data_IF_025977676851
#
_entry.id   IF_025977676851
#
_cell.length_a   1.000
_cell.length_b   1.000
_cell.length_c   1.000
_cell.angle_alpha   90.00
_cell.angle_beta   90.00
_cell.angle_gamma   90.00
#
_symmetry.space_group_name_H-M   'P 1'
#
loop_
_entity.id
_entity.type
_entity.pdbx_description
1 polymer ?
#
# COMPACT_ATOMS: atom_id res chain seq x y z
N UNK A 1 -32.29 6.37 0.53
CA UNK A 1 -32.73 7.89 -0.09
C UNK A 1 -31.65 8.26 -1.39
N UNK A 2 -32.00 8.35 -2.05
CA UNK A 2 -31.05 8.85 -3.48
C UNK A 2 -30.94 9.92 -3.40
N UNK A 3 -29.27 10.05 -3.47
CA UNK A 3 -28.49 11.13 -3.27
C UNK A 3 -28.97 12.31 -4.62
N UNK A 4 -29.67 13.16 -4.46
CA UNK A 4 -30.18 14.52 -5.65
C UNK A 4 -28.79 15.13 -5.62
N UNK A 5 -27.80 14.51 -7.02
CA UNK A 5 -27.26 15.77 -7.45
C UNK A 5 -26.74 15.03 -8.58
N UNK A 6 -26.51 16.16 -9.83
CA UNK A 6 -25.78 16.03 -11.11
C UNK A 6 -24.65 15.05 -11.20
N UNK A 7 -24.57 13.48 -11.72
CA UNK A 7 -24.65 12.66 -12.19
C UNK A 7 -22.59 13.27 -12.14
N UNK A 8 -22.07 12.62 -11.19
CA UNK A 8 -20.10 12.63 -11.35
C UNK A 8 -19.75 12.65 -12.65
N UNK A 9 -19.13 13.76 -13.24
CA UNK A 9 -18.93 14.04 -14.20
C UNK A 9 -17.44 12.79 -14.67
N UNK A 10 -17.15 12.27 -13.73
CA UNK A 10 -15.78 11.88 -13.65
C UNK A 10 -15.53 10.06 -12.94
N UNK A 11 -15.22 8.98 -13.48
CA UNK A 11 -14.63 7.90 -13.09
C UNK A 11 -14.05 7.86 -11.69
N UNK A 12 -15.08 7.85 -10.21
CA UNK A 12 -14.08 7.84 -9.06
C UNK A 12 -12.44 7.09 -8.78
N UNK A 13 -13.07 6.17 -9.36
CA UNK A 13 -11.74 4.70 -9.27
C UNK A 13 -10.52 4.81 -10.13
N UNK A 14 -10.72 5.63 -10.97
CA UNK A 14 -9.56 6.05 -12.07
C UNK A 14 -9.50 7.23 -11.24
N UNK A 15 -9.97 8.02 -10.80
CA UNK A 15 -9.52 9.18 -10.26
C UNK A 15 -8.49 8.73 -8.81
N UNK A 16 -8.76 8.11 -7.95
CA UNK A 16 -8.13 7.26 -7.09
C UNK A 16 -6.52 7.01 -7.07
N UNK A 17 -6.91 6.23 -8.38
CA UNK A 17 -5.62 5.41 -8.89
C UNK A 17 -4.57 6.76 -9.29
N UNK A 18 -5.13 7.35 -10.45
CA UNK A 18 -4.10 8.55 -10.44
C UNK A 18 -4.08 9.85 -9.32
N UNK A 19 -4.43 9.59 -7.82
CA UNK A 19 -3.88 10.21 -7.01
C UNK A 19 -2.67 9.29 -6.07
N UNK A 20 -3.25 7.68 -6.56
CA UNK A 20 -2.53 7.09 -5.45
C UNK A 20 -1.24 6.93 -6.07
N UNK A 21 -0.96 6.95 -7.81
CA UNK A 21 0.22 7.24 -8.88
C UNK A 21 0.93 8.39 -7.77
N UNK A 22 0.55 9.82 -7.71
CA UNK A 22 1.01 10.42 -7.52
C UNK A 22 1.66 10.64 -6.03
N UNK A 23 0.76 10.26 -5.38
CA UNK A 23 1.09 10.34 -4.15
C UNK A 23 2.34 9.04 -3.62
N UNK A 24 2.30 7.95 -4.54
CA UNK A 24 3.49 6.56 -3.93
C UNK A 24 4.76 7.19 -5.06
N UNK A 25 4.20 8.58 -5.89
CA UNK A 25 6.59 9.22 -6.18
C UNK A 25 6.32 10.36 -5.59
N UNK A 26 5.67 11.47 -5.18
CA UNK A 26 5.66 12.24 -4.35
C UNK A 26 5.72 12.30 -2.72
N UNK A 27 5.06 11.29 -2.31
CA UNK A 27 4.89 11.26 -1.42
C UNK A 27 3.36 12.88 -0.64
N UNK A 28 2.60 12.10 0.60
CA UNK A 28 1.91 13.02 0.80
C UNK A 28 2.37 14.33 1.14
N UNK A 29 3.61 15.23 1.32
CA UNK A 29 3.54 16.44 1.64
C UNK A 29 3.47 16.95 -0.05
N UNK A 30 4.61 16.15 -0.96
CA UNK A 30 5.46 16.53 -2.07
C UNK A 30 4.42 16.58 -3.36
N UNK A 31 3.13 15.99 -2.74
CA UNK A 31 2.08 15.96 -4.10
C UNK A 31 1.15 17.19 -3.77
N UNK A 32 1.19 18.14 -4.67
CA UNK A 32 0.66 19.50 -4.41
C UNK A 32 -1.20 19.28 -4.55
N UNK A 33 -1.81 20.27 -4.60
CA UNK A 33 -3.31 20.06 -4.56
C UNK A 33 -3.47 20.28 -6.04
N UNK A 34 -2.62 21.02 -6.27
CA UNK A 34 -3.23 21.28 -8.18
C UNK A 34 -2.72 20.06 -8.76
N UNK A 35 -1.64 19.59 -8.62
CA UNK A 35 -0.97 18.34 -9.26
C UNK A 35 -2.31 17.35 -9.15
N UNK A 36 -2.32 17.10 -7.92
CA UNK A 36 -3.23 15.94 -7.64
C UNK A 36 -4.76 16.00 -8.54
N UNK A 37 -5.58 17.14 -8.28
CA UNK A 37 -6.54 17.58 -8.98
C UNK A 37 -6.24 17.41 -10.68
N UNK A 38 -5.00 18.01 -11.62
CA UNK A 38 -4.74 18.14 -12.77
C UNK A 38 -4.53 16.47 -13.05
N UNK A 39 -3.97 15.73 -12.30
CA UNK A 39 -3.72 13.93 -12.40
C UNK A 39 -4.67 13.29 -12.70
N UNK A 40 -6.00 13.62 -11.51
CA UNK A 40 -6.97 12.93 -11.67
C UNK A 40 -8.34 13.65 -12.21
N UNK A 41 -7.75 14.31 -13.22
CA UNK A 41 -8.63 14.89 -14.23
C UNK A 41 -10.10 15.96 -13.77
N UNK A 42 -9.86 16.15 -12.40
CA UNK A 42 -11.05 16.51 -11.96
C UNK A 42 -10.55 18.24 -10.87
N UNK A 43 -12.02 18.99 -10.52
CA UNK A 43 -11.30 20.48 -9.96
C UNK A 43 -11.45 20.08 -8.90
N UNK A 44 -10.59 21.68 -8.15
CA UNK A 44 -10.43 21.32 -6.29
C UNK A 44 -12.01 21.04 -5.43
N UNK A 45 -13.06 21.54 -6.14
CA UNK A 45 -14.51 21.45 -5.54
C UNK A 45 -15.26 19.96 -5.04
N UNK A 46 -14.40 19.46 -6.61
CA UNK A 46 -14.80 18.22 -6.57
C UNK A 46 -13.95 17.24 -5.99
N UNK A 47 -12.71 17.19 -5.66
CA UNK A 47 -11.86 16.92 -4.83
C UNK A 47 -12.36 16.81 -3.75
N UNK A 48 -12.70 17.93 -2.90
CA UNK A 48 -13.40 17.94 -1.72
C UNK A 48 -14.43 17.35 -1.56
N UNK A 49 -15.30 17.41 -2.28
CA UNK A 49 -16.84 16.91 -2.37
C UNK A 49 -16.74 15.30 -2.33
N UNK A 50 -15.86 14.65 -3.03
CA UNK A 50 -15.47 13.24 -3.29
C UNK A 50 -15.05 12.75 -2.23
N UNK A 51 -13.74 13.32 -1.93
CA UNK A 51 -12.78 12.90 -0.68
C UNK A 51 -12.89 13.42 0.41
N UNK A 52 -13.51 14.83 0.63
CA UNK A 52 -13.64 15.55 2.12
C UNK A 52 -12.21 16.34 2.50
N UNK A 53 -10.91 15.58 1.87
CA UNK A 53 -9.59 16.36 2.29
C UNK A 53 -8.80 15.75 1.54
N UNK A 54 -7.10 16.38 1.51
CA UNK A 54 -6.15 15.45 0.91
C UNK A 54 -5.59 14.20 2.04
N UNK A 55 -5.94 14.32 3.61
CA UNK A 55 -5.30 13.36 4.09
C UNK A 55 -6.53 12.06 3.46
N UNK A 56 -7.61 12.09 4.26
CA UNK A 56 -8.73 11.56 3.32
C UNK A 56 -8.82 10.64 1.89
N UNK A 57 -8.41 11.61 0.81
CA UNK A 57 -7.80 10.94 -0.23
C UNK A 57 -6.42 10.28 -0.10
N UNK A 58 -5.58 10.62 0.79
CA UNK A 58 -4.19 9.65 1.45
C UNK A 58 -4.83 8.41 1.40
N UNK A 59 -5.54 8.62 2.44
CA UNK A 59 -5.57 7.36 3.46
C UNK A 59 -6.34 6.09 1.93
N UNK A 60 -7.49 6.89 1.23
CA UNK A 60 -8.15 5.46 0.28
C UNK A 60 -6.93 5.34 -0.46
N UNK A 61 -6.02 6.04 -1.08
CA UNK A 61 -5.35 5.64 -1.99
C UNK A 61 -4.06 4.34 -1.33
N UNK A 62 -3.68 4.87 0.23
CA UNK A 62 -3.12 3.33 0.05
C UNK A 62 -3.80 2.40 0.75
N UNK A 63 -5.09 2.59 0.71
CA UNK A 63 -5.89 0.91 1.16
C UNK A 63 -6.21 0.39 -0.23
N UNK A 64 -6.38 1.74 -1.40
CA UNK A 64 -5.92 0.60 -2.92
C UNK A 64 -5.26 0.00 -3.11
N UNK A 65 -4.22 0.86 -3.18
CA UNK A 65 -2.73 0.19 -3.70
C UNK A 65 -2.37 -1.04 -2.21
N UNK A 66 -2.78 -1.21 -1.25
CA UNK A 66 -2.99 -2.38 -0.32
C UNK A 66 -3.78 -3.98 -0.92
N UNK A 67 -5.03 -3.18 -1.12
CA UNK A 67 -5.82 -4.08 -1.60
C UNK A 67 -5.11 -4.51 -3.33
N UNK A 68 -4.67 -4.08 -3.89
CA UNK A 68 -3.86 -4.69 -5.11
C UNK A 68 -2.49 -4.99 -5.01
N UNK A 69 -1.65 -4.76 -5.32
CA UNK A 69 -0.26 -5.37 -5.04
C UNK A 69 0.32 -5.82 -4.00
N UNK A 70 -0.42 -5.23 -3.01
CA UNK A 70 0.44 -5.67 -1.46
C UNK A 70 -1.09 -7.03 -1.44
N UNK A 71 -1.79 -7.25 -1.32
CA UNK A 71 -2.79 -7.67 -1.32
C UNK A 71 -2.21 -9.70 -2.18
N UNK A 72 -1.91 -9.17 -3.20
CA UNK A 72 -1.30 -9.98 -4.26
C UNK A 72 0.11 -10.84 -3.77
N UNK A 73 0.65 -10.05 -3.37
CA UNK A 73 2.26 -10.65 -2.74
C UNK A 73 1.78 -11.21 -1.75
N UNK A 74 1.01 -10.41 -0.92
CA UNK A 74 0.81 -11.48 0.70
C UNK A 74 0.22 -13.29 0.29
N UNK A 75 -0.86 -13.04 -0.48
CA UNK A 75 -1.71 -13.86 -1.23
C UNK A 75 -0.29 -15.21 -1.65
N UNK A 76 0.59 -15.00 -2.59
CA UNK A 76 0.99 -15.40 -2.91
C UNK A 76 2.12 -16.12 -1.75
N UNK A 77 2.33 -15.61 -0.66
CA UNK A 77 3.45 -16.29 0.22
C UNK A 77 2.61 -17.04 1.06
N UNK A 78 1.63 -16.84 1.13
CA UNK A 78 1.04 -17.47 2.14
C UNK A 78 0.39 -18.87 1.61
N UNK A 79 0.28 -18.67 0.16
CA UNK A 79 0.20 -20.01 -0.55
C UNK A 79 1.31 -21.17 -1.10
N UNK A 80 2.40 -20.61 -0.90
CA UNK A 80 3.66 -20.69 -1.27
C UNK A 80 3.77 -22.54 0.00
N UNK A 81 4.33 -23.59 -0.72
CA UNK A 81 4.76 -24.75 -0.95
C UNK A 81 5.49 -24.83 0.59
N UNK A 82 6.50 -24.12 0.46
CA UNK A 82 7.56 -24.40 1.64
C UNK A 82 7.77 -22.82 2.14
N UNK A 83 8.20 -22.90 3.43
CA UNK A 83 8.87 -21.61 3.95
C UNK A 83 9.55 -21.27 3.18
N UNK A 84 10.72 -22.20 2.37
CA UNK A 84 11.63 -21.25 1.50
C UNK A 84 11.19 -20.81 -0.01
N UNK A 85 10.43 -21.44 -0.36
CA UNK A 85 9.22 -20.82 -1.27
C UNK A 85 8.38 -19.67 -0.79
N UNK A 86 8.08 -19.16 -0.05
CA UNK A 86 7.65 -17.84 0.41
C UNK A 86 8.25 -16.91 0.59
N UNK A 87 9.80 -17.09 0.90
CA UNK A 87 10.99 -16.02 0.82
C UNK A 87 11.01 -15.90 -0.15
N UNK A 88 11.97 -16.89 -0.62
CA UNK A 88 11.79 -16.61 -2.65
C UNK A 88 10.74 -16.10 -3.29
N UNK A 89 9.32 -16.59 -3.24
CA UNK A 89 8.32 -15.13 -3.91
C UNK A 89 8.52 -14.29 -2.95
N UNK A 90 8.35 -13.37 -2.00
CA UNK A 90 8.43 -12.48 -1.28
C UNK A 90 9.67 -11.58 -1.91
N UNK A 91 10.94 -12.14 -1.87
CA UNK A 91 12.22 -11.41 -2.57
C UNK A 91 12.19 -11.23 -3.70
N UNK A 92 12.03 -12.27 -4.81
CA UNK A 92 11.49 -12.42 -6.34
C UNK A 92 10.23 -11.47 -6.81
N UNK A 93 9.65 -11.73 -6.37
CA UNK A 93 7.99 -11.05 -6.70
C UNK A 93 7.84 -9.52 -6.36
N UNK A 94 8.89 -9.20 -4.87
CA UNK A 94 8.81 -7.59 -4.47
C UNK A 94 10.13 -6.93 -5.66
N UNK A 95 11.07 -7.78 -5.64
CA UNK A 95 11.92 -6.76 -6.71
C UNK A 95 11.18 -6.60 -7.97
N UNK A 96 10.37 -7.95 -8.71
CA UNK A 96 9.79 -7.63 -9.67
C UNK A 96 8.80 -6.34 -9.82
N UNK A 97 8.01 -6.38 -8.55
CA UNK A 97 7.04 -5.48 -8.55
C UNK A 97 7.41 -4.06 -8.59
N UNK A 98 8.00 -4.10 -7.74
CA UNK A 98 8.92 -2.87 -7.15
C UNK A 98 10.12 -1.68 -8.18
N UNK A 99 10.32 -2.79 -9.61
CA UNK A 99 11.50 -2.43 -10.36
C UNK A 99 10.17 -2.36 -11.57
N UNK A 100 9.35 -1.93 -11.64
CA UNK A 100 7.94 -2.17 -12.57
C UNK A 100 8.40 -1.18 -13.56
N UNK A 101 8.24 -0.66 -15.10
CA UNK A 101 8.48 0.58 -15.99
C UNK A 101 7.14 0.74 -15.58
N UNK A 102 5.83 0.83 -15.58
CA UNK A 102 4.54 0.84 -15.46
C UNK A 102 4.54 1.94 -14.30
N UNK A 103 5.09 1.66 -13.00
CA UNK A 103 4.69 2.07 -12.13
C UNK A 103 5.36 2.81 -11.04
N UNK A 104 6.09 4.08 -10.33
CA UNK A 104 7.05 4.08 -9.71
C UNK A 104 7.74 2.85 -8.88
N UNK A 105 8.49 3.26 -8.63
CA UNK A 105 9.72 2.06 -8.17
C UNK A 105 9.47 2.23 -6.52
N UNK A 106 10.12 0.92 -6.00
CA UNK A 106 9.71 0.84 -4.45
C UNK A 106 8.60 0.84 -4.43
N UNK A 107 7.91 0.10 -2.94
CA UNK A 107 6.95 -0.29 -1.88
C UNK A 107 6.13 1.28 -1.42
N UNK A 108 4.94 1.74 -2.08
CA UNK A 108 4.47 3.00 -1.45
C UNK A 108 4.67 2.96 0.05
N UNK A 109 3.97 1.98 0.73
CA UNK A 109 3.93 1.58 1.97
C UNK A 109 5.23 1.66 2.70
N UNK A 110 6.51 1.68 2.42
CA UNK A 110 7.44 1.83 2.88
C UNK A 110 8.22 3.55 2.80
N UNK A 111 7.81 3.77 2.01
CA UNK A 111 8.75 4.96 1.12
C UNK A 111 7.57 6.23 1.54
N UNK A 112 6.10 5.73 1.93
CA UNK A 112 5.48 6.52 2.91
C UNK A 112 5.44 6.82 4.47
N UNK A 113 6.66 6.40 4.67
CA UNK A 113 6.86 6.76 6.32
C UNK A 113 7.98 7.92 6.28
N UNK A 114 8.71 8.31 4.98
CA UNK A 114 9.77 9.22 4.96
C UNK A 114 8.82 10.47 4.43
N UNK A 115 7.14 10.31 4.16
CA UNK A 115 6.65 11.45 3.63
C UNK A 115 5.25 11.43 4.52
N UNK A 116 5.19 10.81 5.69
CA UNK A 116 4.33 10.99 6.84
C UNK A 116 4.09 11.98 7.75
N UNK A 117 5.31 12.98 7.33
CA UNK A 117 5.72 14.40 8.34
C UNK A 117 4.06 15.48 7.64
N UNK A 118 3.75 15.97 9.00
CA UNK A 118 2.33 16.96 8.55
C UNK A 118 0.84 16.05 8.34
N UNK A 119 0.96 14.41 8.18
CA UNK A 119 -0.21 14.21 8.20
C UNK A 119 -0.68 14.07 10.10
N UNK A 120 -1.72 13.84 9.86
CA UNK A 120 -2.29 13.19 11.62
C UNK A 120 -1.50 12.58 12.38
N UNK A 121 -1.70 11.91 13.44
CA UNK A 121 -0.78 10.87 14.35
C UNK A 121 -1.81 9.60 13.42
N UNK A 122 -3.11 9.57 13.25
CA UNK A 122 -3.78 8.32 12.97
C UNK A 122 -3.26 7.35 11.26
N UNK A 123 -2.97 8.90 10.60
CA UNK A 123 -2.68 8.25 9.00
C UNK A 123 -1.10 7.44 9.80
N UNK A 124 -0.39 8.50 10.61
CA UNK A 124 0.78 8.18 11.12
C UNK A 124 0.85 6.53 11.37
N UNK A 125 0.11 6.03 12.06
CA UNK A 125 -0.11 5.34 12.99
C UNK A 125 -0.50 4.03 11.64
N UNK A 126 -1.23 4.54 10.97
CA UNK A 126 -2.11 3.62 9.47
C UNK A 126 -0.74 3.14 9.25
N UNK A 127 -0.17 4.26 8.59
CA UNK A 127 1.50 3.87 8.21
C UNK A 127 2.15 2.60 8.44
N UNK A 128 2.36 3.09 9.99
CA UNK A 128 2.87 1.98 10.76
C UNK A 128 2.37 0.73 10.50
N UNK A 129 1.11 0.72 10.80
CA UNK A 129 0.39 -0.43 11.03
C UNK A 129 0.52 -1.27 9.60
N UNK A 130 0.88 -1.20 8.14
CA UNK A 130 0.58 -1.51 6.98
C UNK A 130 2.09 -1.91 6.99
N UNK A 131 2.74 -1.07 7.37
CA UNK A 131 4.57 -1.66 6.94
C UNK A 131 4.48 -3.52 8.04
N UNK A 132 4.14 -3.04 9.21
CA UNK A 132 4.66 -4.26 9.78
C UNK A 132 3.25 -5.34 9.05
N UNK A 133 2.25 -5.14 8.66
CA UNK A 133 1.38 -6.34 8.13
C UNK A 133 2.07 -7.28 7.34
N UNK A 134 2.97 -6.90 6.86
CA UNK A 134 4.14 -7.56 5.74
C UNK A 134 5.16 -8.40 6.30
N UNK A 135 5.22 -7.99 7.66
CA UNK A 135 6.17 -8.75 8.29
C UNK A 135 5.31 -9.29 9.12
N UNK A 136 4.57 -9.10 9.88
CA UNK A 136 3.24 -10.07 10.13
C UNK A 136 3.03 -11.65 9.21
N UNK A 137 2.95 -10.88 7.87
CA UNK A 137 2.52 -12.18 7.17
C UNK A 137 3.46 -13.93 6.65
N UNK A 138 5.14 -12.73 7.10
CA UNK A 138 6.10 -13.98 7.01
C UNK A 138 6.30 -14.26 8.26
N UNK A 139 6.33 -13.89 9.54
CA UNK A 139 6.38 -13.91 11.06
C UNK A 139 5.29 -15.51 10.81
N UNK A 140 3.92 -15.06 10.50
CA UNK A 140 2.98 -16.19 10.84
C UNK A 140 3.26 -17.38 10.07
N UNK A 141 4.10 -17.48 8.65
CA UNK A 141 4.78 -18.16 7.24
C UNK A 141 5.65 -19.10 8.40
N UNK A 142 6.84 -18.27 9.12
CA UNK A 142 7.86 -18.68 9.93
C UNK A 142 7.45 -19.46 11.07
N UNK A 143 6.94 -19.19 11.43
CA UNK A 143 6.02 -19.88 12.72
C UNK A 143 5.78 -21.53 12.42
N UNK A 144 4.55 -20.83 11.31
CA UNK A 144 3.94 -22.47 10.99
C UNK A 144 4.80 -23.54 10.09
N UNK A 145 6.44 -22.96 9.70
CA UNK A 145 7.09 -23.65 9.19
C UNK A 145 7.86 -24.36 10.06
N UNK A 146 8.21 -23.60 11.22
CA UNK A 146 8.72 -24.27 12.72
C UNK A 146 7.82 -25.08 13.20
N UNK A 147 6.57 -25.02 13.57
CA UNK A 147 5.70 -25.97 13.83
C UNK A 147 5.26 -27.62 12.72
N UNK A 148 5.10 -27.21 11.60
CA UNK A 148 5.18 -28.39 10.25
C UNK A 148 6.94 -29.27 10.42
N UNK A 149 7.93 -28.58 10.85
CA UNK A 149 8.99 -29.25 10.99
C UNK A 149 9.83 -28.94 9.41
N UNK A 150 9.66 -27.49 9.08
CA UNK A 150 10.50 -27.61 7.34
C UNK A 150 11.27 -26.82 7.94
N UNK A 151 11.36 -26.16 9.31
CA UNK A 151 12.72 -25.41 9.95
C UNK A 151 12.81 -25.48 11.59
N UNK A 152 14.10 -26.09 11.60
CA UNK A 152 14.73 -26.64 13.18
C UNK A 152 14.08 -25.99 14.19
N UNK A 153 13.56 -24.78 14.14
CA UNK A 153 13.97 -23.64 15.30
C UNK A 153 14.40 -22.29 14.67
N UNK A 154 14.24 -21.37 15.60
CA UNK A 154 14.65 -19.83 15.15
C UNK A 154 13.59 -18.87 15.83
N UNK A 155 13.70 -17.80 15.86
CA UNK A 155 13.22 -16.67 16.48
C UNK A 155 12.39 -15.75 14.76
N UNK A 156 10.64 -16.09 14.64
CA UNK A 156 10.26 -15.81 13.10
C UNK A 156 10.43 -14.43 13.40
N UNK A 157 9.94 -13.81 14.22
CA UNK A 157 9.72 -12.65 14.30
C UNK A 157 11.11 -11.93 13.70
N UNK A 158 12.54 -12.04 14.37
CA UNK A 158 13.95 -12.03 14.31
C UNK A 158 14.28 -11.99 12.62
N UNK A 159 13.39 -13.17 12.12
CA UNK A 159 13.94 -13.98 10.98
C UNK A 159 13.18 -12.59 9.69
N UNK A 160 11.66 -12.84 10.19
CA UNK A 160 11.07 -11.76 9.32
C UNK A 160 11.43 -10.61 9.43
N UNK A 161 12.27 -10.12 10.33
CA UNK A 161 12.89 -8.53 10.34
C UNK A 161 14.06 -8.29 10.23
N UNK A 162 14.58 -9.61 9.09
CA UNK A 162 15.90 -9.52 8.40
C UNK A 162 15.53 -9.41 7.01
N UNK A 163 14.53 -9.55 6.94
CA UNK A 163 13.93 -9.94 4.95
C UNK A 163 13.15 -8.51 5.05
#
# INVERSE_FOLDING_TARGET
MAERGRPRAFDRGKALEQAMLLFWEKGFQGAAMSELTAAMGINAPSLYACFGSKEALYREAMALYESGDGAELASAIAAAPTVRDAIEIYLMRSAALFSRPDKPAGCMVVLSVVHAAGTSEETARALRDARTEMQGVLEARLRNAITRGELPGGDPAAIAAFY
#
